data_IF_806236594268
#
_entry.id   IF_806236594268
#
_cell.length_a   1.000
_cell.length_b   1.000
_cell.length_c   1.000
_cell.angle_alpha   90.00
_cell.angle_beta   90.00
_cell.angle_gamma   90.00
#
_symmetry.space_group_name_H-M   'P 1'
#
loop_
_entity.id
_entity.type
_entity.pdbx_description
1 polymer ?
#
# COMPACT_ATOMS: atom_id res chain seq x y z
N UNK A 1 -23.37 71.23 14.46
CA UNK A 1 -21.57 70.62 14.36
C UNK A 1 -21.19 69.74 13.37
N UNK A 2 -21.50 69.66 12.17
CA UNK A 2 -20.58 67.52 11.20
C UNK A 2 -19.68 67.57 11.92
N UNK A 3 -19.23 66.31 12.82
CA UNK A 3 -18.08 65.32 13.07
C UNK A 3 -18.07 63.94 12.15
N UNK A 4 -17.08 63.73 11.27
CA UNK A 4 -17.23 63.07 9.53
C UNK A 4 -16.97 61.86 10.35
N UNK A 5 -17.94 60.44 9.74
CA UNK A 5 -18.08 59.61 9.25
C UNK A 5 -16.50 59.05 8.51
N UNK A 6 -16.04 58.20 9.46
CA UNK A 6 -14.51 58.19 8.32
C UNK A 6 -15.05 56.55 7.73
N UNK A 7 -14.74 56.73 6.47
CA UNK A 7 -14.90 55.36 5.20
C UNK A 7 -13.99 54.25 5.92
N UNK A 8 -14.88 53.11 6.34
CA UNK A 8 -13.76 51.66 6.34
C UNK A 8 -12.88 51.50 4.74
N UNK A 9 -11.85 51.49 4.94
CA UNK A 9 -11.08 50.97 4.06
C UNK A 9 -10.71 49.90 3.76
N UNK A 10 -11.77 49.72 2.16
CA UNK A 10 -11.91 48.41 1.87
C UNK A 10 -10.31 48.05 1.34
N UNK A 11 -9.79 46.98 1.95
CA UNK A 11 -7.88 46.42 2.50
C UNK A 11 -8.31 45.36 1.17
N UNK A 12 -7.79 45.61 0.52
CA UNK A 12 -7.73 44.77 -1.25
C UNK A 12 -7.05 43.59 -0.85
N UNK A 13 -7.78 42.45 -1.15
CA UNK A 13 -7.07 40.79 -0.93
C UNK A 13 -5.66 42.06 -1.42
N UNK A 14 -5.27 40.88 -0.79
CA UNK A 14 -3.13 40.93 -1.17
C UNK A 14 -3.29 39.55 -2.01
N UNK A 15 -3.52 39.60 -3.45
CA UNK A 15 -3.04 38.68 -4.45
C UNK A 15 -1.98 37.48 -3.56
N UNK A 16 -2.33 36.75 -3.69
CA UNK A 16 -0.91 35.25 -2.61
C UNK A 16 -0.48 35.22 -4.38
N UNK A 17 0.39 36.00 -4.07
CA UNK A 17 1.62 35.82 -5.03
C UNK A 17 1.45 34.38 -5.87
N UNK A 18 1.50 34.17 -6.71
CA UNK A 18 1.75 33.40 -7.77
C UNK A 18 3.39 32.89 -7.43
N UNK A 19 3.96 32.15 -6.51
CA UNK A 19 5.00 31.88 -6.26
C UNK A 19 5.75 31.40 -7.48
N UNK A 20 6.28 32.10 -8.24
CA UNK A 20 6.49 31.78 -9.88
C UNK A 20 7.88 30.62 -9.04
N UNK A 21 7.57 29.57 -10.08
CA UNK A 21 8.45 28.70 -9.67
C UNK A 21 9.61 28.94 -10.81
N UNK A 22 10.05 29.89 -10.10
CA UNK A 22 11.75 30.02 -11.03
C UNK A 22 12.74 28.99 -11.69
N UNK A 23 12.30 28.81 -12.60
CA UNK A 23 12.79 27.83 -13.91
C UNK A 23 14.75 27.89 -13.42
N UNK A 24 15.07 26.97 -12.68
CA UNK A 24 16.23 27.16 -12.28
C UNK A 24 17.49 27.43 -13.86
N UNK A 25 18.19 28.49 -13.75
CA UNK A 25 18.54 28.54 -14.98
C UNK A 25 19.49 27.02 -15.74
N UNK A 26 19.88 27.28 -17.33
CA UNK A 26 20.78 26.25 -17.24
C UNK A 26 22.30 25.79 -16.27
N UNK A 27 22.46 27.18 -16.16
CA UNK A 27 23.50 27.29 -15.24
C UNK A 27 23.25 26.14 -14.03
N UNK A 28 22.25 26.45 -13.55
CA UNK A 28 22.03 25.95 -11.97
C UNK A 28 22.15 24.54 -12.75
N UNK A 29 21.29 24.01 -13.13
CA UNK A 29 20.69 22.45 -13.60
C UNK A 29 22.41 21.74 -14.10
N UNK A 30 22.93 22.36 -14.62
CA UNK A 30 24.89 22.38 -14.69
C UNK A 30 25.58 21.99 -13.49
N UNK A 31 25.60 22.91 -12.85
CA UNK A 31 26.27 22.27 -11.55
C UNK A 31 25.84 21.07 -10.37
N UNK A 32 24.28 21.33 -10.50
CA UNK A 32 23.34 20.28 -10.09
C UNK A 32 23.07 18.98 -10.96
N UNK A 33 24.07 18.59 -11.30
CA UNK A 33 24.39 16.98 -11.98
C UNK A 33 24.51 15.92 -10.87
N UNK A 34 23.64 14.69 -10.72
CA UNK A 34 24.33 13.68 -10.25
C UNK A 34 25.54 13.15 -10.58
N UNK A 35 25.91 12.18 -10.33
CA UNK A 35 26.71 11.13 -10.75
C UNK A 35 26.28 10.07 -11.79
N UNK A 36 27.07 9.92 -12.75
CA UNK A 36 26.78 8.57 -13.13
C UNK A 36 26.04 7.33 -12.91
N UNK A 37 26.38 7.78 -11.51
CA UNK A 37 26.07 6.01 -10.73
C UNK A 37 24.58 6.17 -10.61
N UNK A 38 24.17 7.92 -9.66
CA UNK A 38 23.13 7.60 -9.10
C UNK A 38 22.21 8.06 -10.39
N UNK A 39 22.38 8.42 -11.49
CA UNK A 39 21.22 8.33 -12.65
C UNK A 39 20.38 6.95 -13.06
N UNK A 40 20.81 5.79 -12.52
CA UNK A 40 19.87 4.76 -12.40
C UNK A 40 19.93 3.77 -11.42
N UNK A 41 20.31 4.18 -10.34
CA UNK A 41 20.43 3.65 -9.04
C UNK A 41 20.37 4.00 -8.26
N UNK A 42 19.32 4.66 -6.92
CA UNK A 42 18.94 5.30 -6.18
C UNK A 42 19.74 4.74 -4.94
N UNK A 43 20.83 5.72 -3.96
CA UNK A 43 21.46 5.38 -2.72
C UNK A 43 20.25 5.20 -1.86
N UNK A 44 20.73 3.69 -1.31
CA UNK A 44 19.62 3.81 -0.63
C UNK A 44 19.83 3.57 1.03
N UNK A 45 20.28 4.30 1.86
CA UNK A 45 20.75 4.33 3.10
C UNK A 45 19.76 3.33 4.35
N UNK A 46 20.54 2.42 4.26
CA UNK A 46 20.00 1.44 5.13
C UNK A 46 19.97 1.33 6.74
N UNK A 47 19.72 2.14 7.14
CA UNK A 47 19.82 2.79 8.97
C UNK A 47 18.41 2.71 9.46
N UNK A 48 17.12 1.30 8.85
CA UNK A 48 16.32 0.76 10.07
C UNK A 48 16.21 -0.47 10.76
N UNK A 49 16.67 -0.11 12.05
CA UNK A 49 16.04 -1.82 13.20
C UNK A 49 14.77 -1.84 12.29
N UNK A 50 14.74 -3.13 11.88
CA UNK A 50 13.51 -3.79 11.89
C UNK A 50 12.64 -4.15 13.06
N UNK A 51 11.60 -4.75 13.88
CA UNK A 51 11.54 -5.24 14.75
C UNK A 51 11.45 -7.13 14.59
N UNK A 52 12.31 -7.86 15.07
CA UNK A 52 12.30 -9.04 14.98
C UNK A 52 10.62 -9.65 15.47
N UNK A 53 10.80 -10.76 14.15
CA UNK A 53 9.12 -11.55 14.04
C UNK A 53 9.46 -12.84 14.16
N UNK A 54 9.20 -13.29 15.28
CA UNK A 54 8.89 -15.07 15.44
C UNK A 54 8.53 -15.94 14.55
N UNK A 55 6.85 -15.57 13.81
CA UNK A 55 6.43 -16.41 12.92
C UNK A 55 5.68 -15.86 12.07
N UNK A 56 5.69 -15.38 10.57
CA UNK A 56 4.98 -14.82 9.64
C UNK A 56 4.15 -15.58 9.09
N UNK A 57 2.53 -15.22 9.24
CA UNK A 57 1.08 -16.12 8.40
C UNK A 57 1.09 -15.25 7.43
N UNK A 58 1.32 -16.02 6.27
CA UNK A 58 0.67 -14.78 5.11
C UNK A 58 -0.94 -15.51 5.10
N UNK A 59 -2.19 -14.98 4.71
CA UNK A 59 -3.30 -15.27 4.65
C UNK A 59 -3.80 -15.32 3.46
N UNK A 60 -3.41 -16.00 2.14
CA UNK A 60 -4.47 -15.75 1.26
C UNK A 60 -5.85 -15.99 0.79
N UNK A 61 -6.52 -15.09 0.58
CA UNK A 61 -8.46 -15.73 0.72
C UNK A 61 -9.14 -14.83 -0.71
N UNK A 62 -10.10 -16.26 -0.88
CA UNK A 62 -10.53 -15.85 -2.35
C UNK A 62 -11.87 -16.76 -2.28
N UNK A 63 -12.60 -16.65 -3.53
CA UNK A 63 -13.80 -17.33 -3.60
C UNK A 63 -13.89 -18.50 -4.77
N UNK A 64 -12.60 -18.28 -5.48
CA UNK A 64 -12.01 -19.03 -6.72
C UNK A 64 -10.69 -20.09 -5.70
N UNK A 65 -10.83 -21.20 -5.74
CA UNK A 65 -9.73 -22.28 -5.59
C UNK A 65 -8.41 -22.21 -6.21
N UNK A 66 -8.91 -22.32 -7.94
CA UNK A 66 -7.54 -22.54 -9.03
C UNK A 66 -6.96 -21.27 -8.21
N UNK A 67 -7.08 -20.06 -8.93
CA UNK A 67 -6.48 -18.79 -8.32
C UNK A 67 -5.62 -18.91 -7.26
N UNK A 68 -6.04 -19.30 -6.24
CA UNK A 68 -5.55 -19.35 -4.56
C UNK A 68 -4.60 -20.17 -4.68
N UNK A 69 -4.38 -21.14 -5.04
CA UNK A 69 -3.15 -22.47 -5.27
C UNK A 69 -2.36 -22.08 -5.78
N UNK A 70 -2.51 -21.13 -7.48
CA UNK A 70 -1.54 -20.69 -8.09
C UNK A 70 -0.93 -19.59 -7.37
N UNK A 71 -1.59 -18.83 -6.88
CA UNK A 71 -0.59 -18.13 -6.39
C UNK A 71 0.11 -18.03 -5.01
N UNK A 72 -0.36 -19.30 -4.47
CA UNK A 72 0.17 -19.66 -3.20
C UNK A 72 1.84 -20.60 -4.13
N UNK A 73 1.63 -20.66 -5.16
CA UNK A 73 2.77 -21.71 -5.69
C UNK A 73 3.41 -20.44 -6.10
N UNK A 74 2.66 -19.63 -6.48
CA UNK A 74 3.79 -17.92 -6.75
C UNK A 74 4.52 -17.27 -6.02
N UNK A 75 3.85 -17.15 -4.72
CA UNK A 75 4.02 -16.69 -3.38
C UNK A 75 5.55 -17.44 -2.97
N UNK A 76 5.27 -18.68 -2.91
CA UNK A 76 6.43 -19.67 -2.42
C UNK A 76 7.68 -19.63 -3.25
N UNK A 77 7.73 -19.19 -4.44
CA UNK A 77 8.49 -18.97 -5.31
C UNK A 77 9.29 -17.50 -5.37
N UNK A 78 8.61 -16.67 -4.96
CA UNK A 78 8.80 -15.48 -4.96
C UNK A 78 9.88 -15.47 -2.98
N UNK A 79 9.33 -15.81 -2.32
CA UNK A 79 10.01 -16.42 -1.18
C UNK A 79 11.15 -16.81 -1.40
N UNK A 80 11.47 -18.13 -2.14
CA UNK A 80 12.91 -18.60 -2.64
C UNK A 80 13.62 -17.68 -3.19
N UNK A 81 12.93 -17.04 -4.31
CA UNK A 81 14.15 -15.59 -5.32
C UNK A 81 14.29 -14.68 -4.23
N UNK A 82 13.45 -14.45 -2.63
CA UNK A 82 14.38 -13.18 -2.01
C UNK A 82 14.85 -13.99 -0.90
N UNK A 83 15.49 -15.20 -0.95
CA UNK A 83 15.80 -15.59 0.17
C UNK A 83 15.48 -16.06 1.79
N UNK A 84 13.82 -15.93 1.55
CA UNK A 84 13.28 -16.51 2.71
C UNK A 84 13.12 -17.98 2.36
N UNK A 85 13.37 -18.54 3.81
CA UNK A 85 13.10 -19.90 4.34
C UNK A 85 11.51 -20.38 4.38
N UNK A 86 10.59 -20.90 3.56
CA UNK A 86 9.40 -21.36 3.82
C UNK A 86 9.07 -22.70 4.89
N UNK A 87 8.38 -22.36 6.35
CA UNK A 87 8.45 -23.65 6.95
C UNK A 87 7.37 -24.54 6.45
N UNK A 88 6.55 -23.35 6.49
CA UNK A 88 4.76 -24.86 6.11
C UNK A 88 4.18 -23.75 4.98
N UNK A 89 3.28 -24.49 4.27
CA UNK A 89 2.06 -24.17 3.44
C UNK A 89 0.96 -25.13 3.82
N UNK A 90 -0.40 -24.48 4.18
CA UNK A 90 -1.43 -25.67 4.82
C UNK A 90 -2.27 -24.74 3.62
N UNK A 91 -3.60 -25.35 3.76
CA UNK A 91 -5.15 -25.15 3.62
C UNK A 91 -5.70 -24.69 5.26
N UNK A 92 -6.78 -24.04 4.79
CA UNK A 92 -7.81 -23.80 6.11
C UNK A 92 -9.32 -24.52 5.43
N UNK A 93 -9.82 -24.98 6.32
CA UNK A 93 -11.11 -25.21 5.57
C UNK A 93 -12.28 -23.82 5.03
N UNK A 94 -13.09 -24.28 4.67
CA UNK A 94 -13.72 -23.47 3.76
C UNK A 94 -14.79 -22.99 4.44
N UNK A 95 -14.78 -21.52 4.45
CA UNK A 95 -16.25 -21.11 5.05
C UNK A 95 -17.36 -20.82 3.68
N UNK A 96 -18.10 -21.32 3.62
CA UNK A 96 -19.37 -21.00 3.23
C UNK A 96 -20.32 -20.44 3.88
N UNK A 97 -21.43 -19.02 3.15
CA UNK A 97 -21.59 -17.75 3.82
C UNK A 97 -23.05 -17.83 3.48
N UNK A 98 -24.04 -17.65 3.33
CA UNK A 98 -25.55 -17.64 2.52
C UNK A 98 -25.43 -15.93 2.02
N UNK A 99 -25.58 -15.68 1.51
CA UNK A 99 -26.20 -14.28 0.89
C UNK A 99 -27.48 -14.23 0.60
N UNK A 100 -28.46 -13.87 0.76
CA UNK A 100 -30.04 -13.47 0.35
C UNK A 100 -30.32 -12.38 -0.17
N UNK A 101 -31.03 -12.74 -1.58
CA UNK A 101 -31.14 -10.94 -2.20
C UNK A 101 -32.88 -10.83 -2.38
N UNK A 102 -33.09 -9.46 -1.42
CA UNK A 102 -34.73 -9.33 -1.28
C UNK A 102 -34.91 -8.89 -2.32
N UNK A 103 -36.35 -9.07 -2.78
CA UNK A 103 -37.10 -7.56 -3.98
C UNK A 103 -36.57 -6.27 -3.30
N UNK A 104 -36.84 -5.68 -4.80
CA UNK A 104 -36.85 -4.62 -4.00
C UNK A 104 -38.02 -3.63 -3.03
N UNK A 105 -38.06 -3.05 -2.44
CA UNK A 105 -39.24 -2.38 -1.29
C UNK A 105 -40.06 -3.81 -0.56
N UNK A 106 -39.04 -4.92 -0.24
CA UNK A 106 -39.69 -6.17 0.00
C UNK A 106 -38.88 -6.74 1.05
N UNK A 107 -39.67 -7.21 2.26
CA UNK A 107 -38.74 -8.47 3.00
C UNK A 107 -38.89 -9.68 2.35
N UNK A 108 -39.45 -10.04 1.02
CA UNK A 108 -39.86 -11.14 0.90
C UNK A 108 -38.29 -11.49 -0.23
N UNK A 109 -37.55 -12.69 0.33
CA UNK A 109 -36.41 -13.27 -0.45
C UNK A 109 -36.60 -13.48 -2.18
N UNK A 110 -35.75 -13.64 -2.70
CA UNK A 110 -35.61 -13.13 -4.38
C UNK A 110 -34.84 -14.71 -4.49
N UNK A 111 -34.03 -14.69 -4.08
CA UNK A 111 -32.60 -15.50 -4.37
C UNK A 111 -31.81 -15.92 -2.87
N UNK A 112 -31.37 -16.92 -2.94
CA UNK A 112 -30.10 -17.26 -2.29
C UNK A 112 -28.84 -17.90 -2.97
N UNK A 113 -27.48 -17.28 -2.75
CA UNK A 113 -26.51 -17.58 -3.20
C UNK A 113 -25.40 -17.63 -1.92
N UNK A 114 -24.80 -19.31 -1.83
CA UNK A 114 -23.38 -19.69 -1.30
C UNK A 114 -22.24 -18.91 -1.87
N UNK A 115 -21.81 -18.38 -1.02
CA UNK A 115 -20.32 -17.79 -1.05
C UNK A 115 -19.43 -18.89 0.12
N UNK A 116 -18.47 -19.20 -0.84
CA UNK A 116 -17.66 -19.98 -0.18
C UNK A 116 -16.23 -19.75 -0.69
N UNK A 117 -15.96 -19.32 0.97
CA UNK A 117 -14.78 -18.41 0.95
C UNK A 117 -13.60 -19.52 1.48
N UNK A 118 -12.54 -19.92 0.67
CA UNK A 118 -11.29 -20.62 0.47
C UNK A 118 -10.26 -19.82 0.94
N UNK A 119 -9.31 -20.49 1.75
CA UNK A 119 -8.10 -19.90 2.47
C UNK A 119 -6.97 -20.55 2.51
N UNK A 120 -5.59 -19.89 1.84
CA UNK A 120 -3.87 -21.03 2.09
C UNK A 120 -3.38 -19.88 2.78
N UNK A 121 -2.67 -20.61 3.98
CA UNK A 121 -1.71 -20.09 4.75
C UNK A 121 -0.41 -20.50 4.41
N UNK A 122 0.65 -19.87 4.31
CA UNK A 122 2.15 -20.00 4.12
C UNK A 122 2.71 -19.11 5.11
N UNK A 123 3.79 -19.99 5.96
CA UNK A 123 4.42 -19.46 7.08
C UNK A 123 5.52 -19.69 6.81
N UNK A 124 6.46 -18.74 7.25
CA UNK A 124 7.61 -18.17 7.33
C UNK A 124 8.10 -18.48 8.81
N UNK A 125 9.14 -19.19 9.06
CA UNK A 125 9.74 -19.57 10.41
C UNK A 125 10.52 -18.25 10.62
N UNK A 126 11.11 -18.40 11.91
CA UNK A 126 11.57 -17.11 12.62
C UNK A 126 12.90 -16.81 11.67
N UNK A 127 13.52 -15.50 11.63
CA UNK A 127 14.90 -15.17 10.83
C UNK A 127 15.08 -14.41 12.14
N UNK A 128 16.85 -15.00 12.45
CA UNK A 128 17.55 -14.17 13.44
C UNK A 128 18.05 -13.27 12.05
N UNK A 129 18.03 -12.23 12.63
CA UNK A 129 18.68 -11.23 11.62
C UNK A 129 19.99 -11.58 11.52
N UNK A 130 20.95 -11.78 11.39
CA UNK A 130 22.53 -11.62 11.18
C UNK A 130 22.68 -10.96 10.12
N UNK A 131 22.56 -9.51 9.82
CA UNK A 131 23.11 -8.72 9.27
C UNK A 131 24.20 -8.65 9.53
N UNK A 132 24.97 -9.50 9.57
CA UNK A 132 26.59 -9.23 9.61
C UNK A 132 26.90 -7.68 8.67
N UNK A 133 27.96 -7.00 9.68
CA UNK A 133 28.46 -5.56 9.72
C UNK A 133 29.38 -5.75 8.16
#
# INVERSE_FOLDING_TARGET
MLSRLVPQSFRRPTVLSCQRRSFATPNERAKNKPAPSDLYEPRIESKKIYPEYSKLNLRLRGYDYVILEKYQSFVHKMAKNFGFQVADSFATAARTQRAVIYKPRTSVVESECELSVYERTVQRPFVEVLFSQ
#
